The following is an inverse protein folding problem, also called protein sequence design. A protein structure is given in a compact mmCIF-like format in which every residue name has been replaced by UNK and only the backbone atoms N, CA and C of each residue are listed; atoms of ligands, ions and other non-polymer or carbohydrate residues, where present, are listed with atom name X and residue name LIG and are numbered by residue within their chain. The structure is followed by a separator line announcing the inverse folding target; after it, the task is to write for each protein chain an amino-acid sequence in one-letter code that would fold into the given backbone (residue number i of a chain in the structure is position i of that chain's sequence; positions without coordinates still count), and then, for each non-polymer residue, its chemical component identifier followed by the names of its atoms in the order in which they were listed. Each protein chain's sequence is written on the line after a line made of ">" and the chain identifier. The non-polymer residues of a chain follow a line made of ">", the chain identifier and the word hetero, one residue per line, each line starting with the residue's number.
data_IF_995094324476
#
_entry.id   IF_995094324476
#
_cell.length_a   1.000
_cell.length_b   1.000
_cell.length_c   1.000
_cell.angle_alpha   90.00
_cell.angle_beta   90.00
_cell.angle_gamma   90.00
#
_symmetry.space_group_name_H-M   'P 1'
#
loop_
_entity.id
_entity.type
_entity.pdbx_description
1 polymer ?
#
# COMPACT_ATOMS: atom_id res chain seq x y z
N UNK A 1 19.73 14.53 -22.25
CA UNK A 1 18.55 14.53 -22.26
C UNK A 1 17.94 13.67 -20.67
N UNK A 2 17.21 14.33 -20.79
CA UNK A 2 16.38 13.99 -19.29
C UNK A 2 15.07 14.77 -19.78
N UNK A 3 14.56 13.78 -18.99
CA UNK A 3 12.69 14.19 -19.19
C UNK A 3 11.59 13.84 -19.93
N UNK A 4 11.29 12.23 -20.02
CA UNK A 4 10.31 11.84 -20.49
C UNK A 4 9.64 10.35 -19.60
N UNK A 5 10.36 10.15 -18.55
CA UNK A 5 9.96 9.02 -17.38
C UNK A 5 9.37 10.32 -16.31
N UNK A 6 9.72 11.01 -16.19
CA UNK A 6 9.69 11.94 -15.04
C UNK A 6 7.93 12.53 -14.85
N UNK A 7 7.32 12.58 -16.09
CA UNK A 7 6.05 13.03 -16.05
C UNK A 7 5.08 11.77 -16.25
N UNK A 8 5.42 10.62 -16.55
CA UNK A 8 5.02 9.27 -16.19
C UNK A 8 3.98 9.20 -14.75
N UNK A 9 5.19 8.86 -13.80
CA UNK A 9 5.04 8.68 -12.57
C UNK A 9 4.35 9.55 -11.87
N UNK A 10 4.27 11.23 -12.53
CA UNK A 10 3.25 11.94 -11.34
C UNK A 10 1.48 11.92 -12.24
N UNK A 11 1.56 11.75 -13.71
CA UNK A 11 0.27 11.58 -13.74
C UNK A 11 -0.30 10.36 -13.26
N UNK A 12 0.17 9.12 -13.32
CA UNK A 12 -0.15 7.81 -12.30
C UNK A 12 -0.36 7.79 -11.16
N UNK A 13 0.31 8.96 -10.28
CA UNK A 13 -0.09 8.99 -9.12
C UNK A 13 -1.34 9.61 -8.44
N UNK A 14 -1.11 10.71 -9.34
CA UNK A 14 -3.03 11.55 -9.53
C UNK A 14 -3.68 10.84 -9.98
N UNK A 15 -3.50 10.14 -11.40
CA UNK A 15 -3.98 9.31 -12.09
C UNK A 15 -4.90 8.15 -11.00
N UNK A 16 -4.57 7.96 -10.06
CA UNK A 16 -4.70 6.24 -9.12
C UNK A 16 -4.90 6.87 -8.09
N UNK A 17 -5.08 8.24 -7.67
CA UNK A 17 -5.51 9.09 -6.96
C UNK A 17 -7.05 9.31 -6.98
N UNK A 18 -7.25 9.84 -8.28
CA UNK A 18 -8.37 10.46 -8.80
C UNK A 18 -8.93 9.13 -8.79
N UNK A 19 -8.76 7.83 -9.34
CA UNK A 19 -9.41 6.82 -10.02
C UNK A 19 -9.73 6.12 -8.55
N UNK A 20 -9.14 6.27 -7.92
CA UNK A 20 -9.22 5.37 -6.47
C UNK A 20 -10.54 6.26 -5.64
N UNK A 21 -10.49 7.52 -5.07
CA UNK A 21 -11.69 8.28 -4.91
C UNK A 21 -13.31 8.61 -5.45
N UNK A 22 -13.00 8.16 -6.51
CA UNK A 22 -13.88 8.27 -7.39
C UNK A 22 -14.84 7.06 -7.69
N UNK A 23 -13.90 5.97 -7.55
CA UNK A 23 -14.32 4.39 -7.17
C UNK A 23 -15.23 4.36 -6.34
N UNK A 24 -14.28 4.82 -4.62
CA UNK A 24 -15.17 4.89 -3.42
C UNK A 24 -16.40 5.70 -3.30
N UNK A 25 -16.73 7.13 -3.84
CA UNK A 25 -17.62 7.92 -3.70
C UNK A 25 -19.00 7.19 -4.43
N UNK A 26 -18.38 7.40 -5.77
CA UNK A 26 -19.36 6.22 -6.71
C UNK A 26 -19.89 4.47 -5.97
N UNK A 27 -19.21 3.73 -5.32
CA UNK A 27 -19.29 2.77 -4.19
C UNK A 27 -20.58 3.55 -3.45
N UNK A 28 -19.99 4.96 -2.83
CA UNK A 28 -20.64 5.31 -1.69
C UNK A 28 -22.11 5.64 -1.94
N UNK A 29 -22.37 6.20 -3.18
CA UNK A 29 -23.43 6.69 -3.83
C UNK A 29 -23.45 8.13 -3.44
N UNK A 30 -22.31 8.44 -3.25
CA UNK A 30 -22.02 10.42 -2.86
C UNK A 30 -21.97 11.28 -4.21
N UNK A 31 -21.91 10.50 -5.23
CA UNK A 31 -22.02 11.00 -6.69
C UNK A 31 -23.25 10.70 -6.97
N UNK A 32 -24.65 11.55 -6.89
CA UNK A 32 -25.61 11.58 -6.59
C UNK A 32 -26.18 10.51 -8.00
N UNK A 33 -27.32 9.87 -7.61
CA UNK A 33 -28.36 9.46 -8.53
C UNK A 33 -27.80 7.63 -8.58
N UNK A 34 -28.88 6.86 -8.69
CA UNK A 34 -29.17 5.19 -8.11
C UNK A 34 -27.95 4.36 -8.30
N UNK A 35 -28.17 3.71 -7.00
CA UNK A 35 -27.09 2.33 -7.69
C UNK A 35 -27.53 1.42 -8.45
N UNK A 36 -27.54 1.84 -9.57
CA UNK A 36 -27.10 0.63 -10.45
C UNK A 36 -26.14 -0.24 -11.19
N UNK A 37 -25.78 0.53 -12.10
CA UNK A 37 -24.34 0.29 -13.05
C UNK A 37 -22.94 0.64 -12.81
N UNK A 38 -23.08 1.53 -12.08
CA UNK A 38 -21.46 2.42 -11.90
C UNK A 38 -20.98 2.07 -10.57
N UNK A 39 -21.73 1.86 -9.28
CA UNK A 39 -21.68 1.71 -8.17
C UNK A 39 -21.13 0.32 -8.09
N UNK A 40 -21.55 -0.93 -8.46
CA UNK A 40 -21.58 -2.12 -8.95
C UNK A 40 -19.75 -2.24 -10.24
N UNK A 41 -19.77 -1.34 -11.01
CA UNK A 41 -18.57 -1.50 -11.48
C UNK A 41 -17.82 -0.60 -10.82
N UNK A 42 -17.57 0.60 -10.11
CA UNK A 42 -16.72 0.51 -9.07
C UNK A 42 -16.45 -0.09 -7.82
N UNK A 43 -17.19 -0.81 -7.29
CA UNK A 43 -17.03 -1.75 -6.75
C UNK A 43 -15.78 -3.05 -7.21
N UNK A 44 -16.84 -3.41 -8.22
CA UNK A 44 -15.70 -4.41 -9.11
C UNK A 44 -14.07 -3.98 -9.09
N UNK A 45 -14.39 -2.93 -9.71
CA UNK A 45 -12.70 -1.94 -10.27
C UNK A 45 -12.05 -2.22 -8.32
N UNK A 46 -12.37 -2.12 -7.38
CA UNK A 46 -11.45 -1.84 -6.10
C UNK A 46 -11.42 -3.48 -5.54
N UNK A 47 -12.50 -4.50 -6.04
CA UNK A 47 -12.51 -5.75 -5.94
C UNK A 47 -11.27 -6.04 -6.47
N UNK A 48 -11.15 -6.08 -7.96
CA UNK A 48 -10.09 -6.72 -8.31
C UNK A 48 -8.91 -6.20 -8.50
N UNK A 49 -8.84 -4.57 -8.28
CA UNK A 49 -7.54 -4.01 -8.31
C UNK A 49 -6.90 -3.84 -7.53
N UNK A 50 -7.40 -3.54 -6.08
CA UNK A 50 -6.70 -2.42 -4.76
C UNK A 50 -5.80 -3.44 -4.31
N UNK A 51 -5.82 -4.79 -4.21
CA UNK A 51 -4.58 -5.49 -3.70
C UNK A 51 -3.28 -5.35 -5.05
N UNK A 52 -3.44 -5.17 -6.22
CA UNK A 52 -2.82 -5.01 -7.28
C UNK A 52 -2.01 -3.78 -7.13
N UNK A 53 -1.98 -2.73 -7.04
CA UNK A 53 -2.34 -1.34 -6.89
C UNK A 53 -1.21 -1.15 -6.19
N UNK A 54 -1.40 -1.72 -4.67
CA UNK A 54 -0.89 -1.56 -3.50
C UNK A 54 0.91 -1.80 -3.50
N UNK A 55 1.23 -3.15 -4.06
CA UNK A 55 2.66 -3.03 -4.04
C UNK A 55 3.02 -1.97 -4.88
N UNK A 56 2.37 -1.33 -6.05
CA UNK A 56 2.80 -0.76 -7.37
C UNK A 56 3.21 1.00 -6.75
N UNK A 57 2.18 1.25 -6.07
CA UNK A 57 2.17 2.24 -5.31
C UNK A 57 3.38 1.77 -4.04
N UNK A 58 3.68 1.27 -3.14
CA UNK A 58 4.65 1.21 -2.84
C UNK A 58 5.84 1.16 -3.34
N UNK A 59 6.20 0.60 -4.20
CA UNK A 59 7.72 0.26 -5.12
C UNK A 59 8.17 2.14 -5.69
N UNK A 60 6.82 2.83 -5.94
CA UNK A 60 7.11 4.14 -6.50
C UNK A 60 7.65 5.29 -4.76
N UNK A 61 6.80 4.68 -4.15
CA UNK A 61 7.37 5.35 -2.76
C UNK A 61 8.94 5.12 -2.62
N UNK A 62 9.27 3.89 -2.57
CA UNK A 62 11.15 3.32 -2.52
C UNK A 62 11.38 4.05 -3.49
N UNK A 63 11.31 4.12 -4.35
CA UNK A 63 12.21 4.77 -5.48
C UNK A 63 13.06 6.30 -4.76
N UNK A 64 14.10 6.08 -4.75
CA UNK A 64 14.94 7.21 -4.34
C UNK A 64 14.93 8.24 -5.02
N UNK A 65 14.61 8.08 -6.30
CA UNK A 65 14.34 9.00 -7.92
C UNK A 65 13.37 10.74 -7.44
N UNK A 66 12.43 10.19 -6.17
CA UNK A 66 11.27 10.60 -6.36
C UNK A 66 11.20 11.62 -4.84
N UNK A 67 12.39 11.67 -4.12
CA UNK A 67 12.42 12.83 -2.97
C UNK A 67 11.84 13.85 -3.02
N UNK A 68 11.42 14.79 -3.78
CA UNK A 68 10.81 15.89 -4.21
C UNK A 68 9.61 15.78 -3.90
N UNK A 69 8.76 14.21 -4.08
CA UNK A 69 7.29 14.09 -4.01
C UNK A 69 7.04 13.06 -3.01
N UNK A 70 8.23 13.09 -2.48
CA UNK A 70 7.91 11.41 -1.15
C UNK A 70 6.16 11.54 -0.26
N UNK A 71 5.98 13.17 0.29
CA UNK A 71 4.50 13.39 1.07
C UNK A 71 3.58 13.10 0.01
N UNK A 72 3.74 13.44 -1.14
CA UNK A 72 2.34 13.17 -2.63
C UNK A 72 2.02 11.83 -2.12
N UNK A 73 3.10 10.83 -2.49
CA UNK A 73 3.00 9.30 -2.25
C UNK A 73 2.76 9.10 -1.21
N UNK A 74 3.29 9.51 -0.01
CA UNK A 74 2.58 8.89 1.56
C UNK A 74 1.26 9.23 1.80
N UNK A 75 0.81 10.32 0.82
CA UNK A 75 -0.73 10.96 0.79
C UNK A 75 -1.17 9.53 0.05
N UNK A 76 -0.95 9.26 -0.88
CA UNK A 76 -1.78 8.31 -1.14
C UNK A 76 -1.41 6.72 -0.73
N UNK A 77 -1.00 6.15 -0.41
CA UNK A 77 -0.67 4.97 0.63
C UNK A 77 -1.51 5.22 1.90
N UNK A 78 -0.98 6.73 2.73
CA UNK A 78 -2.22 7.09 3.42
C UNK A 78 -4.09 6.89 3.45
N UNK A 79 -4.07 7.22 1.68
CA UNK A 79 -5.86 7.22 1.65
C UNK A 79 -6.20 5.81 0.97
N UNK A 80 -5.10 4.86 0.27
CA UNK A 80 -5.46 3.68 0.21
C UNK A 80 -5.60 2.68 1.43
N UNK A 81 -4.77 3.14 2.24
CA UNK A 81 -5.01 2.45 3.92
C UNK A 81 -6.07 3.27 4.87
N UNK A 82 -6.51 4.48 4.28
CA UNK A 82 -7.90 5.12 5.23
C UNK A 82 -9.03 4.43 4.36
N UNK A 83 -9.08 4.27 2.80
CA UNK A 83 -10.00 3.77 2.29
C UNK A 83 -10.34 2.22 3.09
N UNK A 84 -9.35 1.45 3.21
CA UNK A 84 -9.75 0.17 3.76
C UNK A 84 -10.46 -0.11 5.12
N UNK A 85 -9.51 0.75 6.14
CA UNK A 85 -9.69 1.38 7.59
C UNK A 85 -11.31 1.31 8.22
N UNK A 86 -11.90 2.53 7.14
CA UNK A 86 -12.95 3.28 6.74
C UNK A 86 -14.28 2.29 6.14
N UNK A 87 -13.93 1.02 6.12
CA UNK A 87 -14.98 0.30 5.50
C UNK A 87 -15.22 0.61 3.87
N UNK A 88 -14.47 1.38 3.21
CA UNK A 88 -15.01 2.08 1.51
C UNK A 88 -14.51 0.81 0.79
N UNK A 89 -13.42 -0.11 1.21
CA UNK A 89 -13.73 -1.13 -0.01
C UNK A 89 -13.81 -2.20 0.41
N UNK A 90 -14.93 -3.10 -1.06
CA UNK A 90 -15.88 -4.56 -0.41
C UNK A 90 -14.65 -5.14 -0.29
N UNK A 91 -15.34 -6.52 0.02
CA UNK A 91 -14.38 -7.52 0.05
C UNK A 91 -14.21 -8.30 -0.85
N UNK A 92 -12.38 -7.99 -0.38
CA UNK A 92 -11.48 -8.37 -1.35
C UNK A 92 -11.22 -10.03 -1.97
N UNK A 93 -11.88 -10.59 -0.83
CA UNK A 93 -12.08 -11.90 -1.06
C UNK A 93 -13.65 -12.50 -0.60
N UNK A 94 -14.87 -12.19 -1.89
CA UNK A 94 -16.05 -12.49 -1.42
C UNK A 94 -16.27 -14.19 -1.21
N UNK A 95 -15.42 -14.99 -1.40
CA UNK A 95 -15.90 -16.56 -1.55
C UNK A 95 -15.61 -17.06 -0.15
N UNK A 96 -14.56 -15.69 0.82
CA UNK A 96 -14.24 -16.56 2.23
C UNK A 96 -15.92 -16.72 3.38
N UNK A 97 -16.47 -17.85 2.71
CA UNK A 97 -17.94 -18.53 3.75
C UNK A 97 -17.71 -17.89 5.01
N UNK A 98 -18.02 -16.94 5.19
CA UNK A 98 -18.64 -16.35 7.11
C UNK A 98 -18.66 -17.48 7.88
N UNK A 99 -17.70 -18.00 8.63
CA UNK A 99 -17.47 -19.50 9.44
C UNK A 99 -18.92 -18.90 10.18
N UNK A 100 -19.65 -20.01 10.57
CA UNK A 100 -20.92 -20.31 10.98
C UNK A 100 -21.31 -19.10 12.01
N UNK A 101 -21.69 -18.14 11.78
CA UNK A 101 -23.22 -17.68 13.29
C UNK A 101 -22.29 -16.73 14.16
N UNK A 102 -22.40 -15.09 13.78
CA UNK A 102 -23.16 -14.28 14.43
C UNK A 102 -22.74 -12.83 13.58
N UNK A 103 -23.87 -12.15 12.89
CA UNK A 103 -24.10 -11.32 12.40
C UNK A 103 -23.46 -10.15 13.17
N UNK A 104 -21.89 -9.53 13.22
CA UNK A 104 -21.92 -8.47 12.88
C UNK A 104 -20.42 -8.03 12.35
N UNK A 105 -21.13 -7.97 11.17
CA UNK A 105 -20.53 -7.70 9.55
C UNK A 105 -20.18 -6.73 9.46
N UNK A 106 -19.47 -5.07 9.59
CA UNK A 106 -19.00 -4.42 9.12
C UNK A 106 -17.15 -4.44 9.70
N UNK A 107 -17.09 -5.05 11.02
CA UNK A 107 -15.58 -5.40 11.49
C UNK A 107 -14.75 -6.49 10.71
N UNK A 108 -15.59 -7.65 10.54
CA UNK A 108 -14.92 -8.84 9.85
C UNK A 108 -14.37 -8.45 8.41
N UNK A 109 -15.03 -7.71 7.64
CA UNK A 109 -14.77 -7.39 6.49
C UNK A 109 -13.49 -6.52 6.25
N UNK A 110 -13.38 -5.30 7.27
CA UNK A 110 -12.24 -4.47 7.62
C UNK A 110 -11.46 -5.08 8.08
N UNK A 111 -11.29 -6.06 8.68
CA UNK A 111 -9.95 -6.85 9.50
C UNK A 111 -9.34 -7.60 8.34
N UNK A 112 -11.01 -8.50 7.85
CA UNK A 112 -10.17 -9.53 6.38
C UNK A 112 -9.44 -8.55 5.42
N UNK A 113 -9.77 -7.68 4.78
CA UNK A 113 -9.17 -6.60 4.19
C UNK A 113 -7.89 -6.29 4.80
N UNK A 114 -8.20 -5.54 6.00
CA UNK A 114 -6.67 -5.45 6.46
C UNK A 114 -5.57 -6.37 6.50
N UNK A 115 -5.73 -7.60 6.52
CA UNK A 115 -5.01 -8.63 6.95
C UNK A 115 -4.58 -9.39 5.74
N UNK A 116 -5.44 -9.01 4.16
CA UNK A 116 -4.73 -9.16 3.11
C UNK A 116 -4.23 -8.12 2.70
N UNK A 117 -4.36 -6.91 2.71
CA UNK A 117 -3.48 -5.82 2.28
C UNK A 117 -2.15 -5.96 3.18
N UNK A 118 -1.53 -6.16 4.41
CA UNK A 118 -0.80 -6.77 5.24
C UNK A 118 0.05 -7.37 4.48
N UNK A 119 -0.67 -8.91 4.36
CA UNK A 119 0.06 -9.84 3.70
C UNK A 119 0.65 -9.21 2.24
N UNK A 120 -0.16 -8.71 1.78
CA UNK A 120 0.33 -8.31 0.21
C UNK A 120 1.84 -7.45 0.12
N UNK A 121 1.53 -6.60 1.27
CA UNK A 121 2.38 -5.89 1.49
C UNK A 121 3.82 -6.49 1.70
N UNK A 122 3.36 -7.26 2.81
CA UNK A 122 4.93 -8.10 3.96
C UNK A 122 5.31 -9.31 2.58
N UNK A 123 4.49 -9.84 2.13
CA UNK A 123 5.43 -10.89 0.94
C UNK A 123 5.81 -9.98 -0.35
N UNK A 124 5.69 -8.73 -0.57
CA UNK A 124 5.85 -7.99 -2.10
C UNK A 124 7.13 -7.42 -1.43
N UNK A 125 7.50 -6.89 -0.20
CA UNK A 125 8.80 -6.81 0.26
C UNK A 125 9.76 -7.43 0.70
N UNK A 126 9.14 -8.92 0.97
CA UNK A 126 10.18 -9.69 1.30
C UNK A 126 10.73 -10.28 -0.13
N UNK A 127 10.02 -10.41 -1.16
CA UNK A 127 10.22 -10.88 -2.63
C UNK A 127 11.12 -9.75 -3.06
N UNK A 128 10.83 -8.23 -3.03
CA UNK A 128 11.38 -7.53 -3.63
C UNK A 128 13.01 -6.77 -3.55
N UNK A 129 12.99 -6.97 -1.99
CA UNK A 129 13.81 -6.44 -0.54
C UNK A 129 14.13 -7.85 -0.29
N UNK A 130 14.83 -8.83 -0.86
CA UNK A 130 15.26 -9.86 0.10
C UNK A 130 16.02 -9.71 1.39
N UNK A 131 17.13 -8.52 1.42
CA UNK A 131 17.53 -8.44 2.48
C UNK A 131 16.74 -7.94 4.24
N UNK A 132 15.73 -7.73 3.87
CA UNK A 132 14.86 -7.37 5.02
C UNK A 132 14.71 -8.45 6.05
N UNK A 133 14.61 -8.08 6.85
CA UNK A 133 13.96 -9.21 8.10
C UNK A 133 12.56 -9.02 8.27
N UNK A 134 12.29 -10.31 8.35
CA UNK A 134 10.69 -10.75 8.28
C UNK A 134 9.79 -9.69 9.38
N UNK A 135 10.47 -9.49 10.47
CA UNK A 135 10.41 -8.82 11.93
C UNK A 135 10.04 -7.17 11.62
N UNK A 136 10.95 -6.69 10.43
CA UNK A 136 11.38 -4.90 10.18
C UNK A 136 9.64 -4.89 9.64
N UNK A 137 9.84 -5.96 8.02
CA UNK A 137 8.51 -6.17 7.64
C UNK A 137 7.20 -6.07 8.33
N UNK A 138 7.13 -6.94 9.17
CA UNK A 138 5.73 -6.56 10.39
C UNK A 138 5.80 -5.22 11.19
N UNK A 139 6.79 -4.89 11.54
CA UNK A 139 6.84 -3.55 12.47
C UNK A 139 6.27 -2.57 11.04
N UNK A 140 6.96 -2.50 10.24
CA UNK A 140 6.36 -1.86 9.02
C UNK A 140 4.97 -1.99 8.69
N UNK A 141 4.45 -2.66 8.55
CA UNK A 141 3.41 -3.10 7.96
C UNK A 141 2.04 -2.62 9.24
N UNK A 142 2.87 -2.84 10.70
CA UNK A 142 1.77 -2.24 11.53
C UNK A 142 1.65 -0.69 11.69
N UNK A 143 3.00 -0.27 11.71
CA UNK A 143 2.92 1.04 11.76
C UNK A 143 2.32 1.99 10.48
N UNK A 144 2.58 1.17 9.41
CA UNK A 144 1.61 1.66 8.15
C UNK A 144 0.38 2.04 8.66
N UNK A 145 -0.13 1.02 8.90
CA UNK A 145 -2.14 1.22 9.41
C UNK A 145 -2.59 1.46 10.55
N UNK A 146 -1.36 1.69 11.54
CA UNK A 146 -1.93 2.75 12.49
C UNK A 146 -1.83 4.14 12.41
N UNK A 147 -0.31 4.56 11.57
CA UNK A 147 -0.06 5.97 11.64
C UNK A 147 -1.11 6.65 9.90
N UNK A 148 -1.82 5.99 9.86
CA UNK A 148 -2.83 6.46 8.06
C UNK A 148 -3.30 7.69 8.06
N UNK A 149 -3.67 8.16 9.42
CA UNK A 149 -4.34 9.33 9.21
C UNK A 149 -3.50 10.77 9.74
N UNK A 150 -2.01 10.12 9.52
CA UNK A 150 -1.08 11.10 9.92
C UNK A 150 0.07 11.23 8.81
N UNK A 151 -0.25 11.74 7.26
CA UNK A 151 1.05 11.71 6.20
C UNK A 151 2.28 11.46 7.09
N UNK A 152 2.08 13.22 8.15
CA UNK A 152 4.05 13.12 8.38
C UNK A 152 4.36 11.82 8.99
N UNK A 153 3.59 11.02 9.83
CA UNK A 153 4.28 9.68 10.36
C UNK A 153 4.53 8.69 9.56
N UNK A 154 3.15 8.57 8.84
CA UNK A 154 3.70 7.71 8.03
C UNK A 154 5.10 8.18 6.46
N UNK A 155 5.29 9.52 6.48
CA UNK A 155 6.54 9.96 5.98
C UNK A 155 7.87 9.69 6.64
N UNK A 156 7.48 9.21 7.84
CA UNK A 156 8.68 8.61 9.17
C UNK A 156 9.06 7.30 8.38
N UNK A 157 7.33 6.99 9.17
CA UNK A 157 7.32 5.06 8.89
C UNK A 157 8.21 4.46 7.33
N UNK A 158 8.38 5.34 6.08
CA UNK A 158 8.54 5.13 5.38
C UNK A 158 10.29 5.59 4.81
N UNK A 159 10.78 6.71 5.41
CA UNK A 159 12.08 6.69 5.63
C UNK A 159 12.98 5.57 6.35
N UNK A 160 12.29 5.48 7.33
CA UNK A 160 12.97 4.03 8.49
C UNK A 160 13.10 2.73 7.52
N UNK A 161 11.92 2.73 6.79
CA UNK A 161 11.93 1.52 6.03
C UNK A 161 12.88 1.74 5.11
N UNK A 162 12.93 2.66 4.24
CA UNK A 162 13.81 3.01 2.83
C UNK A 162 15.65 2.90 3.67
N UNK A 163 15.80 3.58 4.56
CA UNK A 163 17.10 3.34 5.29
C UNK A 163 17.27 1.83 5.75
N UNK A 164 16.33 1.20 6.17
CA UNK A 164 16.61 -0.29 6.78
C UNK A 164 17.15 -1.48 4.65
N UNK A 165 16.26 -0.82 4.01
CA UNK A 165 16.59 -1.26 2.86
C UNK A 165 18.27 -0.69 2.38
N UNK A 166 18.24 0.52 2.61
CA UNK A 166 19.93 1.00 2.17
C UNK A 166 20.82 0.33 3.22
N UNK A 167 20.67 0.17 4.03
CA UNK A 167 21.35 -0.43 5.27
C UNK A 167 21.55 -2.01 4.95
N UNK A 168 20.72 -2.42 4.48
CA UNK A 168 20.59 -4.21 4.30
C UNK A 168 21.46 -4.65 2.89
N UNK A 169 21.60 -3.43 1.74
CA UNK A 169 21.85 -3.13 0.95
C UNK A 169 23.79 -3.38 0.74
N UNK A 170 24.27 -2.49 1.61
CA UNK A 170 25.64 -2.76 2.04
C UNK A 170 26.32 -4.33 2.78
N UNK A 171 26.93 -4.88 1.74
CA UNK A 171 27.37 -5.90 2.64
C UNK A 171 28.60 -5.65 3.28
N UNK A 172 29.21 -6.20 4.93
CA UNK A 172 29.63 -6.08 5.63
C UNK A 172 31.44 -6.69 4.63
N UNK A 173 32.29 -5.24 4.52
CA UNK A 173 33.08 -5.89 4.09
C UNK A 173 34.42 -6.73 4.86
N UNK A 174 33.95 -7.77 5.32
CA UNK A 174 34.84 -8.78 5.76
C UNK A 174 36.18 -8.86 4.72
N UNK A 175 37.01 -8.20 5.11
CA UNK A 175 38.55 -8.12 4.92
C UNK A 175 39.18 -9.84 4.71
N UNK A 176 39.71 -9.63 3.64
CA UNK A 176 40.67 -10.56 3.44
C UNK A 176 41.76 -10.34 4.55
N UNK A 177 41.73 -10.68 5.40
CA UNK A 177 43.77 -11.48 6.04
C UNK A 177 44.26 -12.55 5.90
N UNK A 178 44.73 -12.41 4.52
CA UNK A 178 45.72 -13.42 4.44
C UNK A 178 46.51 -13.01 4.99
N UNK A 179 46.52 -14.14 6.21
CA UNK A 179 47.76 -14.64 7.10
C UNK A 179 48.82 -15.71 6.19
N UNK A 180 49.64 -15.21 5.88
CA UNK A 180 50.73 -15.96 5.45
C UNK A 180 51.39 -15.97 6.87
N UNK A 181 51.74 -17.27 7.35
CA UNK A 181 52.74 -17.70 8.19
C UNK A 181 53.43 -19.49 7.79
#
# INVERSE_FOLDING_TARGET
>A
MRSHNFRVSELSCQAIRISLTNATDLAKGLLGNPPDSRVRSAMGFLQKYYLAVLPVALDVLLDTALESRFFDTCALLSMMVRLLTQDQVPALYPDCEPMSGTTDAPNDTVEANTTAAKNVIASHLLNTRGRLQRSQVLQFCDRVFLDFGNVRALGFVLKDLMKAIKSSEVEPEHGEETLHI
#
